data_IF_878913981750
#
_entry.id   IF_878913981750
#
_cell.length_a   1.000
_cell.length_b   1.000
_cell.length_c   1.000
_cell.angle_alpha   90.00
_cell.angle_beta   90.00
_cell.angle_gamma   90.00
#
_symmetry.space_group_name_H-M   'P 1'
#
loop_
_entity.id
_entity.type
_entity.pdbx_description
1 polymer ?
#
# COMPACT_ATOMS: atom_id res chain seq x y z
N UNK A 1 33.77 -0.77 -10.73
CA UNK A 1 33.03 -0.24 -11.79
C UNK A 1 33.03 -1.68 -12.83
N UNK A 2 31.96 -1.75 -13.09
CA UNK A 2 31.68 -3.35 -14.20
C UNK A 2 31.04 -2.47 -15.37
N UNK A 3 31.11 -3.16 -16.44
CA UNK A 3 30.21 -3.50 -17.76
C UNK A 3 29.08 -4.36 -16.54
N UNK A 4 28.04 -3.65 -17.22
CA UNK A 4 26.83 -4.70 -16.72
C UNK A 4 26.21 -4.86 -18.24
N UNK A 5 25.01 -6.07 -18.62
CA UNK A 5 24.51 -5.70 -20.10
C UNK A 5 22.99 -5.06 -19.44
N UNK A 6 22.46 -4.51 -20.50
CA UNK A 6 20.97 -3.68 -20.17
C UNK A 6 20.09 -4.83 -19.48
N UNK A 7 19.76 -6.10 -20.06
CA UNK A 7 18.99 -7.07 -20.09
C UNK A 7 18.99 -7.65 -18.09
N UNK A 8 20.05 -7.25 -17.41
CA UNK A 8 20.18 -7.63 -15.99
C UNK A 8 19.33 -6.42 -15.34
N UNK A 9 19.41 -5.29 -15.84
CA UNK A 9 19.14 -4.08 -14.94
C UNK A 9 17.49 -3.32 -15.27
N UNK A 10 17.20 -3.07 -14.74
CA UNK A 10 15.67 -2.64 -14.86
C UNK A 10 16.19 -0.57 -14.65
N UNK A 11 15.95 0.18 -15.62
CA UNK A 11 16.12 1.29 -15.32
C UNK A 11 14.59 2.15 -14.20
N UNK A 12 15.72 3.11 -13.40
CA UNK A 12 14.31 4.03 -12.48
C UNK A 12 14.07 5.13 -13.27
N UNK A 13 13.73 5.86 -12.22
CA UNK A 13 12.69 7.36 -12.73
C UNK A 13 13.53 8.14 -12.72
N UNK A 14 14.74 8.24 -11.43
CA UNK A 14 15.84 8.85 -11.07
C UNK A 14 16.78 9.14 -12.25
N UNK A 15 17.21 10.60 -12.73
CA UNK A 15 18.22 10.98 -13.34
C UNK A 15 19.67 11.70 -12.76
N UNK A 16 20.73 11.37 -13.08
CA UNK A 16 21.89 12.12 -12.26
C UNK A 16 22.51 12.77 -13.64
N UNK A 17 22.67 14.26 -13.42
CA UNK A 17 23.26 14.38 -14.88
C UNK A 17 24.97 15.09 -14.15
N UNK A 18 25.91 14.31 -14.68
CA UNK A 18 27.71 14.40 -15.07
C UNK A 18 28.06 13.77 -16.27
N UNK A 19 29.19 14.39 -16.64
CA UNK A 19 30.00 14.02 -17.50
C UNK A 19 30.02 12.18 -17.96
N UNK A 20 30.36 11.81 -19.15
CA UNK A 20 30.12 10.57 -19.58
C UNK A 20 31.42 10.30 -19.10
N UNK A 21 31.81 9.40 -18.98
CA UNK A 21 33.36 8.62 -18.53
C UNK A 21 33.90 9.30 -17.21
N UNK A 22 33.23 10.14 -16.13
CA UNK A 22 33.79 10.91 -14.82
C UNK A 22 33.91 9.74 -13.70
N UNK A 23 34.75 10.09 -13.56
CA UNK A 23 35.35 9.49 -12.13
C UNK A 23 34.42 9.07 -10.74
N UNK A 24 34.75 7.69 -10.33
CA UNK A 24 34.53 7.72 -9.71
C UNK A 24 34.08 8.61 -8.10
N UNK A 25 34.41 9.23 -7.74
CA UNK A 25 34.46 10.89 -7.03
C UNK A 25 33.88 12.09 -7.52
N UNK A 26 33.11 12.00 -8.61
CA UNK A 26 32.15 13.16 -9.13
C UNK A 26 31.09 12.39 -9.31
N UNK A 27 30.76 10.88 -9.72
CA UNK A 27 29.48 10.50 -9.03
C UNK A 27 29.26 10.24 -8.01
N UNK A 28 30.32 9.45 -7.05
CA UNK A 28 29.66 9.82 -5.25
C UNK A 28 29.07 11.24 -4.77
N UNK A 29 30.15 12.36 -5.53
CA UNK A 29 29.53 13.37 -5.05
C UNK A 29 27.94 13.76 -5.53
N UNK A 30 28.22 13.41 -6.72
CA UNK A 30 26.45 13.98 -7.49
C UNK A 30 25.61 12.88 -7.02
N UNK A 31 25.91 12.04 -6.22
CA UNK A 31 24.67 10.61 -5.57
C UNK A 31 24.22 11.26 -4.32
N UNK A 32 25.75 11.91 -3.35
CA UNK A 32 25.36 12.47 -1.77
C UNK A 32 24.46 13.72 -2.31
N UNK A 33 24.70 14.77 -2.95
CA UNK A 33 24.01 16.24 -3.58
C UNK A 33 22.99 15.76 -3.88
N UNK A 34 22.46 15.04 -4.90
CA UNK A 34 21.22 14.50 -5.15
C UNK A 34 20.47 13.90 -3.89
N UNK A 35 21.12 13.58 -2.72
CA UNK A 35 20.36 12.72 -1.65
C UNK A 35 19.49 11.52 -2.35
N UNK A 36 20.28 11.01 -3.30
CA UNK A 36 19.58 9.79 -4.49
C UNK A 36 19.09 8.56 -3.20
N UNK A 37 19.94 7.99 -1.87
CA UNK A 37 19.44 6.90 -1.09
C UNK A 37 18.25 7.41 -0.26
N UNK A 38 17.87 8.63 -0.09
CA UNK A 38 16.52 8.43 0.62
C UNK A 38 15.49 8.33 -0.41
N UNK A 39 15.95 9.54 -1.63
CA UNK A 39 14.49 9.43 -2.19
C UNK A 39 14.41 7.86 -3.35
N UNK A 40 15.38 7.15 -2.76
CA UNK A 40 15.23 5.63 -3.74
C UNK A 40 14.24 5.09 -2.00
N UNK A 41 14.73 5.43 -1.09
CA UNK A 41 14.42 4.76 -0.51
C UNK A 41 12.73 4.68 0.09
N UNK A 42 12.51 6.56 -0.26
CA UNK A 42 11.40 7.14 0.06
C UNK A 42 10.29 6.26 -1.51
N UNK A 43 10.61 6.25 -2.71
CA UNK A 43 10.17 5.37 -3.61
C UNK A 43 9.01 4.38 -3.23
N UNK A 44 8.00 4.14 -3.69
CA UNK A 44 6.96 2.99 -3.93
C UNK A 44 7.55 1.70 -4.17
N UNK A 45 8.58 1.68 -5.43
CA UNK A 45 9.12 0.50 -5.63
C UNK A 45 9.99 0.16 -4.47
N UNK A 46 11.27 0.74 -3.28
CA UNK A 46 11.79 0.57 -2.80
C UNK A 46 11.30 -0.24 -1.77
N UNK A 47 9.94 0.34 -1.34
CA UNK A 47 9.43 0.27 -0.12
C UNK A 47 8.67 -1.43 -0.38
N UNK A 48 7.89 -1.37 -2.15
CA UNK A 48 7.66 -2.95 -2.82
C UNK A 48 8.65 -3.86 -2.54
N UNK A 49 10.10 -3.52 -2.86
CA UNK A 49 10.86 -4.33 -2.61
C UNK A 49 11.09 -5.00 -1.04
N UNK A 50 11.64 -4.12 -0.49
CA UNK A 50 11.61 -4.19 1.00
C UNK A 50 10.38 -5.00 1.98
N UNK A 51 8.95 -4.51 1.07
CA UNK A 51 8.30 -5.39 1.71
C UNK A 51 8.01 -7.06 1.09
N UNK A 52 8.54 -7.15 0.18
CA UNK A 52 8.81 -8.56 -0.50
C UNK A 52 9.84 -9.29 0.54
N UNK A 53 10.77 -8.77 0.37
CA UNK A 53 12.09 -9.27 1.48
C UNK A 53 11.34 -9.70 2.91
N UNK A 54 10.90 -8.60 3.65
CA UNK A 54 10.20 -8.66 5.02
C UNK A 54 8.91 -9.83 4.91
N UNK A 55 8.35 -10.28 3.71
CA UNK A 55 7.76 -11.25 3.36
C UNK A 55 8.29 -12.51 3.24
N UNK A 56 9.27 -12.52 3.09
CA UNK A 56 9.89 -14.40 2.15
C UNK A 56 10.72 -14.31 4.28
N UNK A 57 11.07 -13.15 4.36
CA UNK A 57 11.85 -13.28 5.61
C UNK A 57 10.89 -13.90 7.14
N UNK A 58 9.62 -13.93 6.60
CA UNK A 58 8.56 -13.93 8.09
C UNK A 58 8.28 -15.53 8.20
N UNK A 59 8.77 -15.63 9.77
CA UNK A 59 8.49 -16.88 10.52
C UNK A 59 6.65 -17.22 10.80
N UNK A 60 6.51 -18.67 11.12
CA UNK A 60 5.09 -18.86 11.43
C UNK A 60 4.48 -18.08 12.23
N UNK A 61 5.52 -18.17 13.62
CA UNK A 61 4.50 -17.20 14.66
C UNK A 61 4.35 -15.78 14.01
N UNK A 62 4.64 -14.53 12.91
CA UNK A 62 4.45 -14.06 13.07
C UNK A 62 3.01 -13.96 11.45
N UNK A 63 2.97 -14.98 10.85
CA UNK A 63 2.09 -14.92 10.22
C UNK A 63 0.64 -15.48 10.90
N UNK A 64 0.86 -15.84 11.99
CA UNK A 64 -0.44 -16.30 13.00
C UNK A 64 -0.50 -14.86 13.74
N UNK A 65 0.35 -14.00 13.98
CA UNK A 65 -0.06 -12.80 14.44
C UNK A 65 -0.74 -11.83 13.53
N UNK A 66 -0.09 -11.96 11.82
CA UNK A 66 -0.28 -11.03 10.97
C UNK A 66 -2.03 -11.55 10.96
N UNK A 67 -2.49 -12.72 10.85
CA UNK A 67 -3.86 -13.53 10.41
C UNK A 67 -4.62 -12.42 11.37
N UNK A 68 -4.40 -12.56 13.10
CA UNK A 68 -5.50 -12.62 13.74
C UNK A 68 -5.55 -11.06 13.55
N UNK A 69 -4.51 -10.18 13.25
CA UNK A 69 -4.65 -8.77 13.28
C UNK A 69 -5.41 -8.48 11.97
N UNK A 70 -5.14 -8.92 11.14
CA UNK A 70 -5.78 -8.73 9.73
C UNK A 70 -7.31 -9.14 9.88
N UNK A 71 -7.40 -10.00 10.70
CA UNK A 71 -9.33 -10.33 10.95
C UNK A 71 -10.06 -9.24 11.75
N UNK A 72 -9.41 -8.72 13.01
CA UNK A 72 -9.68 -7.41 13.79
C UNK A 72 -9.65 -6.12 12.72
N UNK A 73 -9.06 -5.90 11.77
CA UNK A 73 -8.87 -4.76 11.10
C UNK A 73 -10.13 -4.79 9.92
N UNK A 74 -10.49 -6.25 9.53
CA UNK A 74 -11.40 -6.50 8.62
C UNK A 74 -12.43 -6.27 9.08
N UNK A 75 -12.84 -6.64 9.87
CA UNK A 75 -14.18 -6.60 10.64
C UNK A 75 -14.46 -5.25 11.15
N UNK A 76 -13.43 -4.47 11.67
CA UNK A 76 -14.26 -3.03 11.82
C UNK A 76 -14.28 -2.24 10.33
N UNK A 77 -13.37 -2.64 9.37
CA UNK A 77 -13.20 -1.92 8.09
C UNK A 77 -14.72 -1.94 7.28
N UNK A 78 -15.02 -3.68 7.11
CA UNK A 78 -16.13 -3.84 6.84
C UNK A 78 -17.27 -3.26 7.29
N UNK A 79 -17.82 -2.94 8.84
CA UNK A 79 -18.80 -2.54 9.56
C UNK A 79 -19.18 -0.97 8.99
N UNK A 80 -17.82 -0.43 9.19
CA UNK A 80 -17.88 0.90 8.31
C UNK A 80 -18.08 1.10 6.81
N UNK A 81 -17.56 0.35 6.22
CA UNK A 81 -17.74 0.55 4.82
C UNK A 81 -19.08 -0.25 4.56
N UNK A 82 -20.00 -1.06 5.19
CA UNK A 82 -21.33 -1.03 4.84
C UNK A 82 -21.87 -0.15 5.51
N UNK A 83 -21.54 0.80 6.67
CA UNK A 83 -22.60 2.25 7.41
C UNK A 83 -22.15 3.13 5.94
N UNK A 84 -21.04 3.32 5.28
CA UNK A 84 -20.66 4.24 4.05
C UNK A 84 -21.34 3.76 2.78
N UNK A 85 -21.52 2.93 2.26
CA UNK A 85 -22.25 2.13 1.24
C UNK A 85 -23.77 2.76 1.48
N UNK A 86 -24.08 2.26 2.82
CA UNK A 86 -25.39 2.60 2.96
C UNK A 86 -26.04 4.03 3.10
N UNK A 87 -25.48 4.56 3.46
CA UNK A 87 -25.23 6.27 3.62
C UNK A 87 -25.19 6.82 2.44
N UNK A 88 -24.38 6.28 1.19
CA UNK A 88 -24.26 6.99 0.03
C UNK A 88 -25.38 6.31 -1.08
N UNK A 89 -25.73 4.98 -0.38
CA UNK A 89 -26.98 4.54 -1.50
C UNK A 89 -28.16 5.79 -0.93
N UNK A 90 -28.18 6.18 0.02
CA UNK A 90 -29.54 6.88 0.51
C UNK A 90 -28.88 8.53 -0.03
N UNK A 91 -28.03 8.46 0.11
CA UNK A 91 -27.95 10.12 -0.89
C UNK A 91 -27.90 10.22 -2.47
N UNK A 92 -27.89 8.86 -2.98
CA UNK A 92 -28.59 8.63 -4.21
C UNK A 92 -27.29 8.44 -5.63
N UNK A 93 -26.03 8.53 -4.35
CA UNK A 93 -24.55 8.75 -5.43
C UNK A 93 -24.27 7.72 -5.99
N UNK A 94 -25.30 6.48 -6.08
CA UNK A 94 -24.76 5.64 -7.04
C UNK A 94 -26.36 4.37 -7.13
N UNK A 95 -27.15 5.48 -7.34
CA UNK A 95 -28.15 5.32 -8.14
C UNK A 95 -29.24 3.80 -7.31
N UNK A 96 -30.68 4.54 -7.47
CA UNK A 96 -31.80 3.66 -7.15
C UNK A 96 -32.40 4.12 -5.65
N UNK A 97 -32.74 4.88 -5.23
CA UNK A 97 -33.79 5.33 -3.99
C UNK A 97 -34.86 3.98 -3.68
N UNK A 98 -35.21 3.72 -2.71
CA UNK A 98 -35.13 4.54 -0.78
C UNK A 98 -35.16 3.30 0.11
N UNK A 99 -34.18 3.59 0.81
CA UNK A 99 -34.54 2.82 2.31
C UNK A 99 -35.35 3.87 3.38
N UNK A 100 -36.37 3.65 4.03
CA UNK A 100 -36.97 4.21 5.15
C UNK A 100 -35.73 4.89 6.05
N UNK A 101 -36.39 6.26 6.43
CA UNK A 101 -35.60 6.77 7.51
C UNK A 101 -35.51 6.17 8.81
N UNK A 102 -36.35 4.67 9.34
CA UNK A 102 -36.69 4.19 10.35
C UNK A 102 -36.21 3.32 10.26
N UNK A 103 -34.99 2.31 11.02
CA UNK A 103 -35.09 1.03 11.06
C UNK A 103 -36.35 0.68 11.30
N UNK A 104 -37.10 -0.78 10.38
CA UNK A 104 -38.00 -1.15 11.05
C UNK A 104 -37.61 -1.84 12.56
N UNK A 105 -38.75 -1.48 13.44
CA UNK A 105 -38.38 -2.08 14.30
C UNK A 105 -39.24 -3.48 14.72
N UNK A 106 -37.91 -4.67 14.49
CA UNK A 106 -38.36 -5.66 14.65
C UNK A 106 -39.11 -5.88 15.90
N UNK A 107 -40.70 -6.27 15.91
CA UNK A 107 -41.40 -6.81 16.89
C UNK A 107 -40.89 -8.54 17.31
N UNK A 108 -40.87 -8.36 18.43
CA UNK A 108 -40.04 -9.96 18.61
C UNK A 108 -41.46 -10.37 18.92
N UNK A 109 -41.65 -11.20 18.05
CA UNK A 109 -42.87 -12.00 18.23
C UNK A 109 -42.93 -13.10 19.44
N UNK A 110 -43.46 -12.81 20.43
CA UNK A 110 -43.21 -13.83 21.57
C UNK A 110 -43.63 -15.11 21.35
N UNK A 111 -42.98 -16.23 20.93
CA UNK A 111 -43.77 -17.74 20.96
C UNK A 111 -44.51 -17.91 22.20
N UNK A 112 -45.24 -18.26 21.16
CA UNK A 112 -46.47 -18.32 22.68
C UNK A 112 -46.20 -20.22 22.82
#
# INVERSE_FOLDING_TARGET
RQQIRLNQLHLTKFRLKYAFTAPTRIVRKAWTDAKLNEKWAESQWAKNLANKEKRAQMTDFDRFKLTAARVKRNRARTAVFKSMKAKAARSGTFGKKKLPKTPAKKVRTKKA
#
